data_IF_322979775828
#
_entry.id   IF_322979775828
#
_cell.length_a   1.000
_cell.length_b   1.000
_cell.length_c   1.000
_cell.angle_alpha   90.00
_cell.angle_beta   90.00
_cell.angle_gamma   90.00
#
_symmetry.space_group_name_H-M   'P 1'
#
loop_
_entity.id
_entity.type
_entity.pdbx_description
1 polymer ?
#
# COMPACT_ATOMS: atom_id res chain seq x y z
N UNK A 1 0.24 -3.20 -6.55
CA UNK A 1 0.38 -4.75 -6.19
C UNK A 1 -0.96 -4.77 -5.79
N UNK A 2 -1.58 -4.59 -4.73
CA UNK A 2 -3.00 -4.81 -4.21
C UNK A 2 -4.74 -5.06 -5.76
N UNK A 3 -3.92 -3.84 -7.08
CA UNK A 3 -5.00 -3.96 -7.93
C UNK A 3 -4.93 -5.72 -8.18
N UNK A 4 -3.32 -5.84 -8.39
CA UNK A 4 -2.74 -6.84 -9.22
C UNK A 4 -3.76 -7.85 -8.69
N UNK A 5 -3.49 -8.62 -7.13
CA UNK A 5 -3.42 -9.51 -5.96
C UNK A 5 -4.91 -9.71 -6.37
N UNK A 6 -6.12 -8.53 -6.20
CA UNK A 6 -7.37 -8.70 -6.28
C UNK A 6 -7.94 -9.61 -7.84
N UNK A 7 -7.71 -9.03 -8.59
CA UNK A 7 -7.56 -9.15 -10.06
C UNK A 7 -7.37 -11.39 -10.48
N UNK A 8 -6.26 -11.11 -10.00
CA UNK A 8 -5.57 -12.84 -9.86
C UNK A 8 -6.40 -13.23 -9.00
N UNK A 9 -6.86 -12.49 -7.72
CA UNK A 9 -7.53 -13.70 -7.11
C UNK A 9 -9.55 -13.85 -7.38
N UNK A 10 -9.66 -13.14 -8.94
CA UNK A 10 -11.01 -13.73 -9.75
C UNK A 10 -10.38 -14.50 -10.39
N UNK A 11 -9.00 -15.13 -10.63
CA UNK A 11 -8.67 -15.80 -12.03
C UNK A 11 -7.87 -17.45 -11.32
N UNK A 12 -7.54 -17.52 -10.44
CA UNK A 12 -6.70 -18.45 -9.45
C UNK A 12 -7.61 -19.29 -9.18
N UNK A 13 -7.36 -20.31 -9.16
CA UNK A 13 -8.61 -21.67 -8.28
C UNK A 13 -7.26 -22.24 -7.04
N UNK A 14 -7.99 -22.71 -5.85
CA UNK A 14 -7.54 -23.59 -4.76
C UNK A 14 -7.96 -23.93 -4.16
N UNK A 15 -7.96 -24.98 -4.18
CA UNK A 15 -9.09 -26.20 -3.09
C UNK A 15 -10.70 -26.13 -3.54
N UNK A 16 -10.97 -26.75 -4.82
CA UNK A 16 -12.44 -26.62 -5.67
C UNK A 16 -12.84 -25.04 -5.87
N UNK A 17 -12.41 -23.56 -5.53
CA UNK A 17 -13.08 -21.95 -5.33
C UNK A 17 -12.07 -21.36 -5.94
N UNK A 18 -12.53 -20.46 -6.26
CA UNK A 18 -11.78 -19.16 -6.31
C UNK A 18 -11.01 -18.30 -5.55
N UNK A 19 -9.74 -17.95 -5.32
CA UNK A 19 -9.13 -17.40 -4.42
C UNK A 19 -9.88 -15.84 -3.74
N UNK A 20 -11.24 -15.78 -4.18
CA UNK A 20 -11.65 -14.34 -3.64
C UNK A 20 -12.92 -14.89 -3.28
N UNK A 21 -13.03 -16.35 -3.28
CA UNK A 21 -14.13 -16.83 -2.28
C UNK A 21 -13.57 -17.69 -0.99
N UNK A 22 -12.12 -17.69 -0.55
CA UNK A 22 -11.49 -17.83 0.64
C UNK A 22 -11.56 -16.71 1.70
N UNK A 23 -12.28 -16.68 2.53
CA UNK A 23 -12.30 -16.14 3.49
C UNK A 23 -11.14 -15.70 3.91
N UNK A 24 -10.43 -16.60 4.38
CA UNK A 24 -8.91 -15.84 4.88
C UNK A 24 -8.14 -15.05 4.01
N UNK A 25 -7.93 -15.37 2.53
CA UNK A 25 -7.39 -14.65 1.54
C UNK A 25 -7.91 -13.31 1.03
N UNK A 26 -9.51 -13.28 1.41
CA UNK A 26 -9.77 -12.01 1.69
C UNK A 26 -10.08 -10.97 2.79
N UNK A 27 -9.57 -11.57 4.00
CA UNK A 27 -9.07 -11.06 5.02
C UNK A 27 -7.74 -10.34 4.63
N UNK A 28 -6.76 -11.07 4.48
CA UNK A 28 -5.46 -10.13 3.71
C UNK A 28 -5.80 -9.70 2.91
N UNK A 29 -6.26 -9.56 1.99
CA UNK A 29 -6.34 -8.76 0.86
C UNK A 29 -6.94 -7.24 1.57
N UNK A 30 -8.02 -7.46 2.43
CA UNK A 30 -8.56 -6.13 3.04
C UNK A 30 -7.56 -5.50 4.40
N UNK A 31 -6.85 -6.49 4.84
CA UNK A 31 -6.30 -5.88 5.72
C UNK A 31 -5.06 -4.55 5.42
N UNK A 32 -4.46 -5.98 3.70
CA UNK A 32 -3.41 -4.35 3.11
C UNK A 32 -4.32 -3.38 2.13
N UNK A 33 -5.06 -3.52 2.09
CA UNK A 33 -5.99 -2.34 1.67
C UNK A 33 -5.93 -1.27 2.57
N UNK A 34 -6.61 -1.74 3.83
CA UNK A 34 -7.11 -1.01 4.62
C UNK A 34 -5.38 0.04 5.02
N UNK A 35 -4.36 -0.68 5.03
CA UNK A 35 -3.07 0.16 5.32
C UNK A 35 -2.52 1.48 4.24
N UNK A 36 -2.93 0.43 2.90
CA UNK A 36 -2.78 1.48 1.63
C UNK A 36 -3.52 2.37 1.60
N UNK A 37 -5.32 2.24 2.16
CA UNK A 37 -5.77 3.58 2.51
C UNK A 37 -5.68 4.44 3.30
N UNK A 38 -4.83 4.21 4.49
CA UNK A 38 -4.51 5.08 5.50
C UNK A 38 -3.65 5.74 5.51
N UNK A 39 -2.15 4.84 4.61
CA UNK A 39 -1.44 5.51 4.30
C UNK A 39 -1.80 6.67 3.17
N UNK A 40 -2.28 6.49 2.22
CA UNK A 40 -3.60 7.49 1.13
C UNK A 40 -3.54 8.48 1.98
N UNK A 41 -4.14 8.51 2.53
CA UNK A 41 -5.24 9.90 3.78
C UNK A 41 -4.19 10.50 4.03
N UNK A 42 -3.20 10.16 4.63
CA UNK A 42 -2.08 10.53 5.22
C UNK A 42 -0.91 11.40 4.78
N UNK A 43 -1.13 10.70 3.45
CA UNK A 43 -0.36 11.57 2.36
C UNK A 43 -0.72 12.94 2.02
N UNK A 44 -1.90 12.62 1.62
CA UNK A 44 -2.71 13.49 0.53
C UNK A 44 -2.89 14.79 2.19
N UNK A 45 -3.12 14.54 3.33
CA UNK A 45 -3.52 15.38 4.25
C UNK A 45 -2.19 16.50 4.36
N UNK A 46 -1.37 15.42 4.50
CA UNK A 46 0.19 16.30 4.24
C UNK A 46 0.62 17.26 3.54
N UNK A 47 0.08 16.96 1.56
CA UNK A 47 0.09 17.01 0.93
C UNK A 47 -0.85 18.79 0.55
N UNK A 48 -2.10 18.28 1.03
CA UNK A 48 -2.55 19.83 1.51
C UNK A 48 -2.45 20.56 2.52
N UNK A 49 -1.16 20.45 3.47
CA UNK A 49 -0.91 21.40 4.69
C UNK A 49 0.37 21.87 3.79
N UNK A 50 0.38 20.88 3.26
CA UNK A 50 1.98 21.97 2.37
C UNK A 50 1.94 23.01 1.07
N UNK A 51 0.30 22.41 0.59
CA UNK A 51 0.11 23.27 -0.15
C UNK A 51 -0.19 24.83 0.37
N UNK A 52 -1.01 24.68 1.68
CA UNK A 52 -1.37 25.87 2.42
C UNK A 52 -0.01 26.49 2.40
N UNK A 53 1.29 25.93 3.21
CA UNK A 53 2.04 26.31 3.50
C UNK A 53 2.89 27.27 2.35
N UNK A 54 3.03 26.74 1.06
CA UNK A 54 3.70 27.15 -0.36
C UNK A 54 2.51 28.04 -0.45
N UNK A 55 1.37 28.57 -0.24
CA UNK A 55 0.44 29.85 -0.58
C UNK A 55 0.25 30.60 -0.03
N UNK A 56 1.20 30.71 1.38
CA UNK A 56 1.09 31.63 2.53
C UNK A 56 -0.19 31.35 3.37
N UNK A 57 -1.26 30.64 3.48
CA UNK A 57 -2.25 30.57 3.78
C UNK A 57 -2.56 29.27 5.23
N UNK A 58 -1.10 29.06 5.34
CA UNK A 58 -1.16 28.08 7.11
C UNK A 58 -1.54 28.72 7.97
N UNK A 59 -1.90 28.46 8.95
CA UNK A 59 -1.62 28.62 10.15
C UNK A 59 -0.34 28.31 10.87
N UNK A 60 0.13 28.89 11.92
CA UNK A 60 1.34 28.38 12.78
C UNK A 60 1.40 26.45 13.31
N UNK A 61 0.12 26.42 13.69
CA UNK A 61 -0.04 24.89 14.20
C UNK A 61 0.52 24.29 12.87
N UNK A 62 -0.53 24.43 11.38
CA UNK A 62 -0.43 23.83 10.29
C UNK A 62 0.77 23.87 9.91
N UNK A 63 2.03 24.48 10.35
CA UNK A 63 3.29 24.65 9.83
C UNK A 63 4.31 23.97 11.04
N UNK A 64 4.08 23.29 12.09
CA UNK A 64 4.52 23.09 12.95
C UNK A 64 3.91 20.82 12.83
N UNK A 65 2.52 20.94 12.25
CA UNK A 65 2.83 19.66 12.26
C UNK A 65 2.92 19.60 11.18
N UNK A 66 3.28 20.17 9.68
CA UNK A 66 3.40 19.44 8.45
C UNK A 66 5.05 19.01 9.03
N UNK A 67 5.69 20.24 9.52
CA UNK A 67 6.83 19.76 10.00
C UNK A 67 7.60 18.38 10.96
N UNK A 68 6.31 18.55 11.65
CA UNK A 68 6.30 17.32 12.25
C UNK A 68 6.11 15.94 11.69
N UNK A 69 4.81 15.68 10.55
CA UNK A 69 4.53 14.47 10.26
C UNK A 69 5.18 14.71 9.00
N UNK A 70 5.76 15.03 8.31
CA UNK A 70 6.35 14.76 7.39
C UNK A 70 7.71 13.20 7.37
N UNK A 71 8.54 13.94 8.44
CA UNK A 71 9.44 12.63 8.17
C UNK A 71 8.45 11.38 8.67
N UNK A 72 8.11 11.34 9.93
CA UNK A 72 6.32 10.64 10.07
C UNK A 72 6.25 9.74 8.88
N UNK A 73 5.38 10.65 8.45
CA UNK A 73 4.89 9.75 7.27
C UNK A 73 5.38 8.99 6.35
N UNK A 74 7.00 9.62 5.68
CA UNK A 74 7.75 9.18 5.27
C UNK A 74 8.08 7.85 5.88
N UNK A 75 9.15 7.49 6.83
CA UNK A 75 9.19 6.42 7.68
C UNK A 75 7.97 5.16 7.20
N UNK A 76 7.10 5.92 8.25
CA UNK A 76 5.44 5.30 8.14
C UNK A 76 5.11 4.64 6.92
N UNK A 77 4.87 4.91 6.04
CA UNK A 77 4.43 5.03 3.91
C UNK A 77 5.47 3.94 3.66
N UNK A 78 7.07 4.42 3.89
CA UNK A 78 7.85 2.99 3.38
C UNK A 78 7.43 1.89 3.98
N UNK A 79 7.66 2.16 5.40
CA UNK A 79 7.79 0.76 6.10
C UNK A 79 6.59 -0.30 5.92
N UNK A 80 4.94 0.39 5.50
CA UNK A 80 3.87 -0.36 5.23
C UNK A 80 4.05 -0.64 3.79
N UNK A 81 4.63 0.31 3.14
CA UNK A 81 4.64 -0.51 1.60
C UNK A 81 5.61 -1.76 1.29
N UNK A 82 6.46 -1.81 2.43
CA UNK A 82 7.53 -3.08 2.11
C UNK A 82 6.50 -3.77 2.79
N UNK A 83 6.04 -3.92 3.81
CA UNK A 83 5.04 -5.23 4.53
C UNK A 83 3.72 -5.59 2.89
N UNK A 84 2.94 -4.53 2.56
CA UNK A 84 1.97 -4.38 1.87
C UNK A 84 2.59 -5.29 0.42
N UNK A 85 3.80 -4.86 -0.21
CA UNK A 85 4.15 -5.38 -1.33
C UNK A 85 4.60 -6.92 -1.06
N UNK A 86 5.24 -7.21 0.05
CA UNK A 86 5.62 -8.56 0.17
C UNK A 86 4.78 -9.29 0.71
N UNK A 87 3.22 -9.31 1.23
CA UNK A 87 2.34 -10.02 1.46
C UNK A 87 1.69 -10.57 0.31
N UNK A 88 1.28 -9.14 -0.25
CA UNK A 88 0.82 -8.91 -1.62
C UNK A 88 1.72 -10.12 -3.04
N UNK A 89 2.81 -9.63 -2.82
CA UNK A 89 3.96 -11.08 -3.80
C UNK A 89 3.02 -12.57 -3.09
N UNK A 90 3.28 -12.71 -1.84
CA UNK A 90 3.10 -13.80 -1.34
C UNK A 90 1.04 -14.57 -2.08
N UNK A 91 0.44 -13.73 -2.06
CA UNK A 91 -0.85 -13.94 -2.59
C UNK A 91 -0.65 -14.26 -4.02
N UNK A 92 0.31 -14.63 -4.96
CA UNK A 92 0.38 -14.93 -6.15
C UNK A 92 1.17 -16.07 -6.23
N UNK A 93 1.58 -16.81 -4.71
CA UNK A 93 2.19 -17.86 -4.59
C UNK A 93 3.72 -17.87 -5.14
N UNK A 94 4.32 -19.34 -6.33
CA UNK A 94 5.36 -19.66 -6.86
C UNK A 94 5.55 -18.12 -8.02
N UNK A 95 4.88 -18.16 -8.19
CA UNK A 95 4.37 -16.88 -9.52
C UNK A 95 4.64 -15.81 -9.08
N UNK A 96 4.41 -15.38 -7.94
CA UNK A 96 5.20 -13.90 -7.27
C UNK A 96 6.45 -13.97 -7.29
N UNK A 97 6.97 -15.16 -7.21
CA UNK A 97 8.99 -15.43 -7.28
C UNK A 97 9.41 -15.41 -8.59
N UNK A 98 8.71 -15.27 -9.53
CA UNK A 98 9.28 -15.34 -10.84
C UNK A 98 9.30 -14.33 -11.87
N UNK A 99 10.88 -13.74 -11.81
CA UNK A 99 10.99 -12.31 -12.39
C UNK A 99 10.30 -12.35 -13.67
N UNK A 100 10.09 -13.38 -14.79
CA UNK A 100 9.50 -12.74 -15.96
C UNK A 100 7.99 -12.80 -15.27
N UNK A 101 7.54 -12.57 -14.88
CA UNK A 101 5.94 -12.08 -14.17
C UNK A 101 5.83 -10.70 -14.20
N UNK A 102 6.51 -9.90 -13.59
CA UNK A 102 7.18 -8.36 -13.37
C UNK A 102 6.84 -8.29 -12.08
N UNK A 103 6.14 -9.17 -11.15
CA UNK A 103 5.81 -9.04 -9.70
C UNK A 103 6.76 -9.05 -8.65
N UNK A 104 8.29 -9.27 -9.08
CA UNK A 104 9.08 -9.30 -7.92
C UNK A 104 9.69 -7.72 -7.63
N UNK A 105 9.84 -7.73 -9.27
CA UNK A 105 10.12 -5.98 -9.21
C UNK A 105 9.70 -4.72 -8.81
N UNK A 106 8.54 -5.43 -8.24
CA UNK A 106 7.32 -4.26 -7.27
C UNK A 106 8.09 -4.47 -6.24
N UNK A 107 8.35 -5.20 -5.57
CA UNK A 107 8.81 -5.53 -4.26
C UNK A 107 9.74 -4.81 -4.18
N UNK A 108 11.47 -5.62 -5.23
CA UNK A 108 12.51 -4.73 -5.14
C UNK A 108 12.74 -3.77 -5.00
N UNK A 109 11.79 -2.96 -5.79
CA UNK A 109 11.60 -1.00 -5.89
C UNK A 109 11.23 -0.31 -4.86
N UNK A 110 10.19 -1.32 -3.82
CA UNK A 110 9.45 -1.21 -2.67
C UNK A 110 10.64 -0.63 -1.48
N UNK A 111 11.89 -1.46 -1.43
CA UNK A 111 12.37 -1.97 -0.37
C UNK A 111 13.78 -0.71 -0.60
#
# INVERSE_FOLDING_TARGET
MLLLSRDYATKRRAFGKFLVEHSLHMRTLAELELETRGCMVLALELTALLGREECGQATNEEIHLLRLFTPVAKLYTAKKAMSVMSEGLESFGGQGYIEDTGLPTLFRDAQ
#
